data_IF_797438335590
#
_entry.id   IF_797438335590
#
_cell.length_a   1.000
_cell.length_b   1.000
_cell.length_c   1.000
_cell.angle_alpha   90.00
_cell.angle_beta   90.00
_cell.angle_gamma   90.00
#
_symmetry.space_group_name_H-M   'P 1'
#
loop_
_entity.id
_entity.type
_entity.pdbx_description
1 polymer ?
#
# COMPACT_ATOMS: atom_id res chain seq x y z
N UNK A 1 -13.72 14.94 -7.29
CA UNK A 1 -12.88 14.72 -7.99
C UNK A 1 -13.08 13.09 -7.91
N UNK A 2 -13.41 12.19 -9.17
CA UNK A 2 -12.86 11.42 -9.32
C UNK A 2 -11.74 10.93 -10.24
N UNK A 3 -10.77 10.33 -9.23
CA UNK A 3 -9.47 9.97 -10.49
C UNK A 3 -9.84 8.70 -10.69
N UNK A 4 -10.04 8.26 -11.78
CA UNK A 4 -9.98 6.70 -12.77
C UNK A 4 -8.66 6.92 -13.07
N UNK A 5 -7.67 6.06 -12.73
CA UNK A 5 -7.11 4.95 -13.43
C UNK A 5 -7.55 3.84 -13.54
N UNK A 6 -7.86 3.53 -14.83
CA UNK A 6 -8.23 1.93 -15.09
C UNK A 6 -6.41 1.69 -16.49
N UNK A 7 -5.76 1.23 -15.58
CA UNK A 7 -4.40 0.54 -15.72
C UNK A 7 -4.71 -0.87 -16.61
N UNK A 8 -4.43 -0.93 -17.59
CA UNK A 8 -4.44 -2.79 -18.12
C UNK A 8 -4.04 -3.96 -17.73
N UNK A 9 -3.29 -3.14 -16.29
CA UNK A 9 -2.55 -3.94 -15.21
C UNK A 9 -3.06 -4.09 -14.17
N UNK A 10 -2.94 -5.26 -13.70
CA UNK A 10 -3.32 -5.56 -11.92
C UNK A 10 -2.63 -4.50 -11.28
N UNK A 11 -3.24 -3.83 -10.30
CA UNK A 11 -2.07 -2.68 -9.33
C UNK A 11 -1.57 -3.14 -8.07
N UNK A 12 -0.43 -3.49 -7.50
CA UNK A 12 0.30 -3.82 -6.79
C UNK A 12 -0.04 -3.45 -5.39
N UNK A 13 -0.60 -3.63 -4.53
CA UNK A 13 -0.65 -2.96 -3.15
C UNK A 13 -0.20 -3.41 -2.33
N UNK A 14 1.16 -2.81 -1.40
CA UNK A 14 1.38 -2.86 0.11
C UNK A 14 0.52 -2.36 0.77
N UNK A 15 0.29 -2.74 1.90
CA UNK A 15 -0.65 -2.60 3.18
C UNK A 15 0.29 -2.50 4.64
N UNK A 16 0.84 -1.72 5.14
CA UNK A 16 1.50 -1.61 6.11
C UNK A 16 0.41 -0.53 7.31
N UNK A 17 0.82 -1.53 8.64
CA UNK A 17 -0.34 -0.65 9.91
C UNK A 17 0.28 -1.32 10.92
N UNK A 18 0.78 -0.06 11.68
CA UNK A 18 0.98 -0.02 13.61
C UNK A 18 0.26 -1.13 14.15
N UNK A 19 0.79 -1.84 15.08
CA UNK A 19 0.19 -2.56 15.55
C UNK A 19 -1.27 -2.16 16.92
N UNK A 20 -1.97 -1.34 16.80
CA UNK A 20 -3.05 -0.49 17.37
C UNK A 20 -4.18 -1.11 16.70
N UNK A 21 -5.29 -1.79 17.44
CA UNK A 21 -6.13 -2.44 16.86
C UNK A 21 -6.97 -1.57 15.80
N UNK A 22 -6.62 -0.14 16.12
CA UNK A 22 -8.21 0.60 15.27
C UNK A 22 -7.12 0.62 13.84
N UNK A 23 -5.94 0.46 13.61
CA UNK A 23 -4.53 0.41 12.38
C UNK A 23 -5.40 -1.10 11.86
N UNK A 24 -5.21 -2.09 12.89
CA UNK A 24 -5.52 -3.47 12.32
C UNK A 24 -6.56 -3.61 11.85
N UNK A 25 -7.66 -3.23 11.97
CA UNK A 25 -8.87 -3.53 11.86
C UNK A 25 -9.39 -2.38 10.59
N UNK A 26 -8.60 -1.71 10.15
CA UNK A 26 -8.55 -1.19 8.78
C UNK A 26 -7.98 -1.54 8.13
N UNK A 27 -6.60 -2.16 8.01
CA UNK A 27 -6.00 -3.25 7.38
C UNK A 27 -6.34 -4.57 6.89
N UNK A 28 -6.99 -4.87 7.85
CA UNK A 28 -8.48 -6.02 7.98
C UNK A 28 -8.99 -5.43 6.61
N UNK A 29 -10.14 -4.58 6.47
CA UNK A 29 -10.89 -4.36 5.59
C UNK A 29 -10.39 -3.74 4.50
N UNK A 30 -9.68 -3.37 3.89
CA UNK A 30 -8.70 -3.11 2.82
C UNK A 30 -8.22 -4.63 2.22
N UNK A 31 -7.55 -5.16 3.43
CA UNK A 31 -7.42 -6.40 2.86
C UNK A 31 -8.40 -7.34 2.01
N UNK A 32 -9.63 -7.13 2.78
CA UNK A 32 -10.68 -8.12 2.32
C UNK A 32 -10.77 -7.50 0.72
N UNK A 33 -11.18 -5.95 0.78
CA UNK A 33 -11.76 -5.64 -0.30
C UNK A 33 -10.36 -5.61 -1.36
N UNK A 34 -9.53 -5.63 -1.47
CA UNK A 34 -8.52 -5.88 -2.39
C UNK A 34 -8.32 -7.71 -2.72
N UNK A 35 -8.82 -8.13 -2.12
CA UNK A 35 -8.44 -9.78 -2.19
C UNK A 35 -9.81 -9.96 -3.18
N UNK A 36 -10.74 -9.59 -2.86
CA UNK A 36 -12.35 -9.38 -3.83
C UNK A 36 -12.31 -9.13 -5.55
N UNK A 37 -11.23 -7.95 -5.80
CA UNK A 37 -11.14 -6.98 -7.02
C UNK A 37 -10.07 -7.77 -7.39
N UNK A 38 -10.34 -8.17 -8.49
CA UNK A 38 -9.42 -8.71 -10.02
C UNK A 38 -8.22 -7.77 -10.88
N UNK A 39 -8.23 -5.92 -9.96
CA UNK A 39 -7.87 -5.10 -10.51
C UNK A 39 -6.65 -4.75 -9.42
N UNK A 40 -6.86 -5.25 -8.43
CA UNK A 40 -5.69 -5.46 -7.58
C UNK A 40 -4.64 -6.43 -6.84
N UNK A 41 -3.76 -6.64 -6.66
CA UNK A 41 -3.33 -7.79 -6.28
C UNK A 41 -2.19 -7.42 -5.38
N UNK A 42 -2.44 -7.69 -4.07
CA UNK A 42 -1.60 -7.76 -2.33
C UNK A 42 -0.17 -7.94 -2.78
N UNK A 43 0.68 -7.34 -2.96
CA UNK A 43 2.24 -7.59 -3.01
C UNK A 43 3.08 -6.77 -2.06
N UNK A 44 3.96 -7.27 -1.41
CA UNK A 44 5.00 -6.43 -0.69
C UNK A 44 6.01 -6.30 -1.27
N UNK A 45 6.21 -7.06 -2.56
CA UNK A 45 7.40 -6.94 -3.26
C UNK A 45 7.26 -6.08 -4.34
N UNK A 46 7.94 -4.79 -4.40
CA UNK A 46 7.88 -3.98 -5.67
C UNK A 46 6.08 -3.09 -5.91
N UNK A 47 5.29 -2.77 -4.97
CA UNK A 47 4.36 -2.72 -5.00
C UNK A 47 4.33 -1.20 -5.74
N UNK A 48 3.28 -1.07 -6.97
CA UNK A 48 2.69 0.19 -7.12
C UNK A 48 2.36 1.35 -6.59
N UNK A 49 1.22 0.86 -5.35
CA UNK A 49 0.97 2.07 -4.39
C UNK A 49 1.19 1.49 -2.86
N UNK A 50 1.77 1.93 -1.92
CA UNK A 50 2.12 1.84 -0.40
C UNK A 50 1.10 2.54 0.56
N UNK A 51 -0.04 1.97 1.04
CA UNK A 51 -0.90 2.23 2.04
C UNK A 51 -0.33 2.32 3.46
N UNK A 52 -0.11 3.57 4.05
CA UNK A 52 0.37 3.40 5.32
C UNK A 52 -0.78 3.34 6.21
N UNK A 53 -1.31 2.84 7.25
CA UNK A 53 -2.27 2.99 8.30
C UNK A 53 -1.36 3.06 10.11
N UNK A 54 -1.44 4.20 10.27
CA UNK A 54 -1.05 4.83 11.60
C UNK A 54 -0.97 6.45 12.00
N UNK A 55 -0.18 6.96 12.30
CA UNK A 55 -0.04 8.52 12.29
C UNK A 55 1.60 8.71 11.28
N UNK A 56 2.31 9.57 11.77
CA UNK A 56 3.49 10.27 11.25
C UNK A 56 4.44 9.01 11.36
N UNK A 57 4.92 8.38 12.32
CA UNK A 57 5.86 7.37 12.72
C UNK A 57 5.25 6.02 11.77
N UNK A 58 4.14 6.18 11.12
CA UNK A 58 3.69 5.03 10.60
C UNK A 58 4.40 5.20 8.94
N UNK A 59 3.67 6.55 8.88
CA UNK A 59 4.39 7.35 6.86
C UNK A 59 5.71 6.74 7.15
N UNK A 60 6.33 7.79 7.94
CA UNK A 60 7.95 7.65 7.90
C UNK A 60 8.39 5.81 8.08
N UNK A 61 7.96 5.07 8.60
CA UNK A 61 8.27 3.67 8.88
C UNK A 61 8.12 2.95 7.25
N UNK A 62 6.88 3.10 6.65
CA UNK A 62 6.44 2.80 5.23
C UNK A 62 7.37 3.73 4.17
N UNK A 63 7.98 4.52 4.92
CA UNK A 63 8.63 5.63 3.67
C UNK A 63 10.42 4.68 3.74
N UNK A 64 10.77 4.59 4.76
CA UNK A 64 12.09 3.70 5.38
C UNK A 64 12.08 2.85 4.25
N UNK A 65 10.95 0.96 4.69
CA UNK A 65 10.43 0.53 3.90
C UNK A 65 11.43 0.31 2.60
N UNK A 66 11.04 1.18 1.63
CA UNK A 66 10.82 1.66 0.64
C UNK A 66 11.87 2.04 0.03
N UNK A 67 12.75 3.12 0.65
CA UNK A 67 13.04 4.36 -0.06
C UNK A 67 13.99 3.33 -0.96
N UNK A 68 14.95 2.26 -0.63
CA UNK A 68 15.59 1.35 -1.91
C UNK A 68 15.14 1.55 -3.13
N UNK A 69 13.50 1.58 -3.18
CA UNK A 69 12.70 0.97 -4.39
C UNK A 69 13.06 2.15 -5.21
N UNK A 70 12.71 3.72 -4.39
CA UNK A 70 12.59 5.02 -4.74
C UNK A 70 13.92 5.54 -5.25
N UNK A 71 15.10 5.20 -4.84
CA UNK A 71 16.63 5.70 -5.16
C UNK A 71 16.65 5.01 -6.20
N UNK A 72 16.04 3.98 -6.91
CA UNK A 72 16.70 3.36 -8.00
C UNK A 72 16.36 4.04 -9.26
N UNK A 73 15.28 4.89 -9.10
CA UNK A 73 14.71 6.25 -10.25
C UNK A 73 15.50 7.33 -10.48
N UNK A 74 16.78 7.66 -9.78
CA UNK A 74 17.26 8.49 -9.41
C UNK A 74 19.16 8.74 -9.98
N UNK A 75 19.58 7.71 -10.31
CA UNK A 75 20.64 7.06 -11.08
C UNK A 75 20.75 6.64 -12.78
#
# INVERSE_FOLDING_TARGET
MTQTNITDKATRVAIIANGKYQSRRVASKLFAAFKEDKDFYLSKKDPDIVISIGGDGMLLSAFHTYEKSLIEFVL
#
